data_IF_503582466104
#
_entry.id   IF_503582466104
#
_cell.length_a   1.000
_cell.length_b   1.000
_cell.length_c   1.000
_cell.angle_alpha   90.00
_cell.angle_beta   90.00
_cell.angle_gamma   90.00
#
_symmetry.space_group_name_H-M   'P 1'
#
loop_
_entity.id
_entity.type
_entity.pdbx_description
1 polymer ?
#
# COMPACT_ATOMS: atom_id res chain seq x y z
N UNK A 1 3.67 -33.95 2.30
CA UNK A 1 4.88 -32.80 1.82
C UNK A 1 3.96 -31.94 1.38
N UNK A 2 4.45 -30.71 1.79
CA UNK A 2 3.30 -29.02 1.15
C UNK A 2 3.93 -28.95 -0.12
N UNK A 3 3.42 -28.76 -0.70
CA UNK A 3 3.73 -28.27 -2.36
C UNK A 3 2.65 -27.40 -2.93
N UNK A 4 3.35 -26.34 -3.60
CA UNK A 4 2.75 -24.79 -4.15
C UNK A 4 3.32 -25.38 -5.46
N UNK A 5 2.40 -25.01 -6.75
CA UNK A 5 2.74 -24.78 -8.03
C UNK A 5 3.14 -26.17 -8.03
N UNK A 6 3.94 -27.31 -7.34
CA UNK A 6 4.54 -28.51 -7.95
C UNK A 6 6.28 -28.14 -6.97
N UNK A 7 6.36 -26.90 -6.34
CA UNK A 7 7.49 -26.31 -5.79
C UNK A 7 7.00 -27.36 -4.20
N UNK A 8 8.16 -27.61 -3.66
CA UNK A 8 8.50 -27.96 -2.11
C UNK A 8 8.08 -26.84 -1.37
N UNK A 9 7.46 -26.16 -0.61
CA UNK A 9 7.32 -24.96 0.06
C UNK A 9 7.68 -25.60 1.65
N UNK A 10 8.19 -24.43 2.26
CA UNK A 10 8.22 -25.04 3.85
C UNK A 10 7.20 -23.83 4.31
N UNK A 11 6.35 -23.82 5.40
CA UNK A 11 5.74 -22.30 5.60
C UNK A 11 6.29 -22.15 7.19
N UNK A 12 6.21 -21.12 7.10
CA UNK A 12 6.84 -20.37 8.73
C UNK A 12 5.52 -19.51 8.93
N UNK A 13 5.00 -19.35 9.91
CA UNK A 13 3.89 -18.44 10.58
C UNK A 13 4.01 -17.60 11.45
N UNK A 14 3.84 -16.43 11.44
CA UNK A 14 4.13 -15.51 12.55
C UNK A 14 2.57 -15.07 12.69
N UNK A 15 2.28 -14.74 14.14
CA UNK A 15 1.07 -13.92 14.22
C UNK A 15 1.45 -12.82 14.83
N UNK A 16 1.06 -11.67 14.46
CA UNK A 16 1.48 -10.48 15.38
C UNK A 16 0.66 -9.87 15.70
N UNK A 17 0.81 -9.51 17.19
CA UNK A 17 -0.13 -8.82 17.71
C UNK A 17 0.39 -7.46 18.34
N UNK A 18 -0.44 -6.20 18.88
CA UNK A 18 0.03 -4.95 19.02
C UNK A 18 0.89 -4.22 18.58
N UNK A 19 0.96 -4.88 17.30
CA UNK A 19 1.93 -4.07 16.07
C UNK A 19 1.46 -3.95 14.97
N UNK A 20 1.80 -3.18 14.03
CA UNK A 20 1.28 -2.81 13.19
C UNK A 20 2.39 -3.63 11.64
N UNK A 21 0.44 -4.09 10.72
CA UNK A 21 1.51 -5.12 10.18
C UNK A 21 2.54 -4.82 9.33
N UNK A 22 2.70 -3.80 7.94
CA UNK A 22 3.36 -3.41 7.92
C UNK A 22 4.76 -2.72 8.07
N UNK A 23 5.02 -2.43 8.72
CA UNK A 23 6.59 -1.84 9.67
C UNK A 23 6.87 -3.54 10.63
N UNK A 24 6.28 -4.29 10.92
CA UNK A 24 7.03 -5.39 11.19
C UNK A 24 7.16 -6.58 10.00
N UNK A 25 6.35 -6.06 8.99
CA UNK A 25 6.92 -7.32 7.85
C UNK A 25 8.65 -6.50 7.45
N UNK A 26 8.28 -5.30 6.81
CA UNK A 26 9.44 -4.28 7.12
C UNK A 26 10.40 -4.84 7.43
N UNK A 27 10.85 -5.00 8.37
CA UNK A 27 11.88 -4.87 9.72
C UNK A 27 12.40 -6.81 9.52
N UNK A 28 10.98 -7.27 9.30
CA UNK A 28 11.56 -8.95 9.26
C UNK A 28 12.01 -9.20 8.11
N UNK A 29 11.82 -8.48 6.57
CA UNK A 29 12.27 -8.54 5.60
C UNK A 29 13.42 -8.20 5.60
N UNK A 30 14.32 -7.13 6.03
CA UNK A 30 15.71 -6.46 6.57
C UNK A 30 16.26 -7.35 7.19
N UNK A 31 15.64 -8.16 8.48
CA UNK A 31 16.43 -8.97 9.33
C UNK A 31 16.92 -10.52 8.63
N UNK A 32 15.94 -10.64 7.84
CA UNK A 32 16.07 -12.32 6.90
C UNK A 32 16.86 -12.52 5.78
N UNK A 33 16.98 -11.12 5.20
CA UNK A 33 17.77 -10.77 3.92
C UNK A 33 19.11 -10.78 4.36
N UNK A 34 19.54 -10.50 5.41
CA UNK A 34 20.44 -10.22 6.20
C UNK A 34 20.63 -11.60 6.79
N UNK A 35 20.32 -11.82 7.57
CA UNK A 35 21.15 -13.20 8.16
C UNK A 35 20.65 -14.26 7.95
N UNK A 36 20.14 -14.60 7.14
CA UNK A 36 19.52 -15.69 6.32
C UNK A 36 20.47 -15.89 4.72
N UNK A 37 21.12 -16.43 4.96
CA UNK A 37 21.77 -17.20 3.40
C UNK A 37 20.87 -18.71 2.68
N UNK A 38 20.51 -18.20 2.18
CA UNK A 38 19.52 -18.91 1.05
C UNK A 38 20.64 -20.35 0.43
N UNK A 39 20.56 -21.34 0.35
CA UNK A 39 21.19 -22.38 -0.56
C UNK A 39 20.73 -22.15 -2.35
N UNK A 40 21.49 -22.25 -2.59
CA UNK A 40 20.88 -22.06 -4.00
C UNK A 40 19.64 -22.92 -4.49
N UNK A 41 19.00 -22.31 -5.12
CA UNK A 41 17.59 -23.41 -5.51
C UNK A 41 16.50 -23.02 -5.02
N UNK A 42 16.20 -22.32 -3.73
CA UNK A 42 15.64 -21.55 -2.20
C UNK A 42 15.26 -19.99 -2.81
N UNK A 43 14.34 -19.57 -2.37
CA UNK A 43 13.85 -18.11 -2.22
C UNK A 43 13.11 -18.36 -1.50
N UNK A 44 12.62 -17.01 -0.72
CA UNK A 44 11.65 -16.56 0.29
C UNK A 44 10.00 -16.10 -0.35
N UNK A 45 9.45 -15.90 -0.19
CA UNK A 45 8.27 -15.80 -0.18
C UNK A 45 7.15 -15.06 0.96
N UNK A 46 6.84 -13.72 0.85
CA UNK A 46 5.82 -13.18 1.95
C UNK A 46 4.40 -12.86 1.46
N UNK A 47 3.94 -14.03 2.18
CA UNK A 47 2.26 -14.32 2.07
C UNK A 47 1.12 -13.81 2.93
N UNK A 48 0.52 -13.90 2.69
CA UNK A 48 -0.79 -13.48 3.95
C UNK A 48 -1.59 -12.59 3.93
N UNK A 49 -1.83 -11.98 5.01
CA UNK A 49 -2.51 -10.50 5.10
C UNK A 49 -1.40 -9.64 4.55
N UNK A 50 -0.20 -9.64 4.06
CA UNK A 50 0.51 -9.20 3.84
C UNK A 50 0.60 -8.52 2.40
N UNK A 51 0.31 -9.76 1.91
CA UNK A 51 0.53 -9.43 0.21
C UNK A 51 -1.36 -8.89 -0.23
N UNK A 52 -2.32 -9.23 0.26
CA UNK A 52 -3.63 -8.37 0.49
C UNK A 52 -3.29 -7.23 0.60
N UNK A 53 -2.78 -6.60 1.72
CA UNK A 53 -2.22 -4.98 1.96
C UNK A 53 -1.50 -4.67 0.47
N UNK A 54 -0.37 -5.25 0.08
CA UNK A 54 0.79 -4.79 -0.67
C UNK A 54 -0.59 -4.53 -1.85
N UNK A 55 -1.24 -5.36 -1.84
CA UNK A 55 -2.16 -5.90 -3.17
C UNK A 55 -3.27 -4.36 -3.76
N UNK A 56 -3.49 -3.99 -2.21
CA UNK A 56 -4.39 -3.14 -1.91
C UNK A 56 -4.10 -1.60 -2.15
N UNK A 57 -3.05 -1.47 -1.42
CA UNK A 57 -2.26 -0.45 -1.52
C UNK A 57 -1.73 0.21 -3.18
N UNK A 58 -1.38 -1.19 -3.96
CA UNK A 58 -1.03 -1.07 -5.41
C UNK A 58 -2.38 -0.21 -5.82
N UNK A 59 -3.45 -0.76 -5.91
CA UNK A 59 -4.50 -0.65 -6.23
C UNK A 59 -4.86 0.83 -6.21
N UNK A 60 -4.73 1.39 -4.78
CA UNK A 60 -4.88 2.57 -4.36
C UNK A 60 -4.20 3.71 -5.09
N UNK A 61 -2.56 3.55 -4.99
CA UNK A 61 -1.72 4.39 -5.69
C UNK A 61 -1.60 4.62 -7.34
N UNK A 62 -3.04 3.99 -7.99
CA UNK A 62 -3.63 4.29 -9.73
C UNK A 62 -5.00 5.03 -9.52
N UNK A 63 -5.41 4.38 -8.70
CA UNK A 63 -7.05 4.51 -8.09
C UNK A 63 -7.00 6.16 -7.56
N UNK A 64 -6.51 6.48 -6.60
CA UNK A 64 -6.22 7.78 -5.99
C UNK A 64 -5.95 8.63 -7.19
N UNK A 65 -4.79 8.84 -7.39
CA UNK A 65 -4.68 9.83 -8.84
C UNK A 65 -5.40 9.68 -10.12
N UNK A 66 -6.00 8.91 -10.49
CA UNK A 66 -7.20 9.11 -11.32
C UNK A 66 -8.58 9.55 -10.95
N UNK A 67 -8.97 9.13 -9.56
CA UNK A 67 -10.33 10.02 -9.53
C UNK A 67 -9.92 11.52 -8.89
N UNK A 68 -8.92 11.61 -8.61
CA UNK A 68 -8.00 13.19 -8.35
C UNK A 68 -8.05 13.79 -10.01
N UNK A 69 -7.84 13.23 -10.95
CA UNK A 69 -7.64 13.67 -12.23
C UNK A 69 -9.12 13.70 -12.67
N UNK A 70 -10.29 13.29 -12.39
CA UNK A 70 -11.19 13.19 -12.68
C UNK A 70 -12.35 13.84 -12.01
N UNK A 71 -11.86 14.58 -10.92
CA UNK A 71 -12.54 15.46 -10.13
C UNK A 71 -12.01 16.42 -10.55
N UNK A 72 -10.73 17.01 -11.10
CA UNK A 72 -10.24 17.89 -11.95
C UNK A 72 -11.07 18.66 -12.85
N UNK A 73 -11.24 17.39 -13.64
CA UNK A 73 -12.04 17.47 -15.44
C UNK A 73 -13.28 17.85 -14.84
N UNK A 74 -14.19 17.41 -14.07
CA UNK A 74 -15.36 17.86 -13.79
C UNK A 74 -15.93 19.58 -13.01
N UNK A 75 -14.96 20.08 -12.53
CA UNK A 75 -14.87 21.09 -12.29
C UNK A 75 -14.48 22.13 -13.05
N UNK A 76 -13.00 21.72 -14.13
CA UNK A 76 -12.65 22.48 -15.53
C UNK A 76 -13.94 22.55 -16.46
N UNK A 77 -14.80 21.24 -16.56
CA UNK A 77 -15.85 21.35 -17.37
C UNK A 77 -17.23 22.49 -16.26
N UNK A 78 -17.23 22.31 -15.56
CA UNK A 78 -18.41 22.79 -14.46
C UNK A 78 -18.33 24.37 -14.40
N UNK A 79 -17.18 24.93 -14.37
CA UNK A 79 -16.42 26.45 -14.24
C UNK A 79 -16.22 27.35 -15.26
N UNK A 80 -15.81 26.06 -16.41
CA UNK A 80 -15.45 26.94 -17.69
C UNK A 80 -14.05 27.56 -17.71
N UNK A 81 -13.31 28.03 -16.14
CA UNK A 81 -11.82 28.65 -17.00
C UNK A 81 -11.24 27.45 -15.49
N UNK A 82 -9.71 26.76 -15.76
CA UNK A 82 -8.95 26.83 -15.13
C UNK A 82 -8.52 27.18 -13.67
N UNK A 83 -8.41 28.46 -13.88
CA UNK A 83 -8.32 29.25 -12.32
C UNK A 83 -9.14 29.11 -11.55
N UNK A 84 -10.04 28.86 -11.64
CA UNK A 84 -11.69 28.67 -11.04
C UNK A 84 -11.44 27.03 -10.22
N UNK A 85 -11.24 26.75 -11.54
CA UNK A 85 -11.34 25.00 -11.16
C UNK A 85 -9.96 24.74 -10.08
N UNK A 86 -8.73 25.22 -10.37
CA UNK A 86 -7.73 25.58 -9.20
C UNK A 86 -8.27 26.04 -7.96
N UNK A 87 -8.65 26.70 -7.88
CA UNK A 87 -8.86 27.62 -6.69
C UNK A 87 -10.00 26.55 -5.78
N UNK A 88 -10.55 25.76 -6.34
CA UNK A 88 -12.03 25.08 -5.38
C UNK A 88 -10.99 23.50 -5.10
N UNK A 89 -10.04 22.91 -6.01
CA UNK A 89 -9.13 21.74 -6.19
C UNK A 89 -8.18 22.09 -5.17
N UNK A 90 -7.89 23.58 -4.60
CA UNK A 90 -6.76 23.43 -3.26
C UNK A 90 -7.55 23.01 -2.26
N UNK A 91 -8.66 22.92 -2.08
CA UNK A 91 -9.03 22.89 -0.76
C UNK A 91 -8.93 21.21 -0.56
N UNK A 92 -8.79 20.27 -1.56
CA UNK A 92 -8.24 18.87 -1.34
C UNK A 92 -7.52 18.49 -0.69
N UNK A 93 -5.95 19.19 -1.22
CA UNK A 93 -5.20 19.01 -0.06
C UNK A 93 -5.34 19.10 1.28
N UNK A 94 -6.03 20.06 1.69
CA UNK A 94 -6.42 21.08 2.86
C UNK A 94 -7.26 19.77 3.71
N UNK A 95 -8.47 19.47 3.15
CA UNK A 95 -9.20 18.43 3.82
C UNK A 95 -8.75 17.36 3.67
N UNK A 96 -7.56 16.57 3.19
CA UNK A 96 -6.89 15.11 3.68
C UNK A 96 -5.61 15.51 4.52
N UNK A 97 -5.37 16.83 5.24
CA UNK A 97 -4.71 17.37 6.00
C UNK A 97 -5.38 16.89 7.45
N UNK A 98 -6.87 17.44 7.57
CA UNK A 98 -7.74 17.39 8.64
C UNK A 98 -7.75 15.86 9.11
N UNK A 99 -8.15 15.29 7.66
CA UNK A 99 -8.46 13.64 7.80
C UNK A 99 -7.37 12.88 8.75
N UNK A 100 -6.08 13.00 8.19
CA UNK A 100 -4.72 12.57 9.19
C UNK A 100 -5.03 13.14 10.49
N UNK A 101 -4.54 14.44 10.14
CA UNK A 101 -4.99 14.67 12.09
C UNK A 101 -6.33 14.73 12.88
N UNK A 102 -6.93 14.05 12.26
CA UNK A 102 -8.44 12.94 12.99
C UNK A 102 -7.91 11.96 13.51
N UNK A 103 -7.14 11.16 12.67
CA UNK A 103 -6.73 9.95 12.86
C UNK A 103 -5.80 9.52 13.94
N UNK A 104 -4.77 11.00 14.02
CA UNK A 104 -3.24 10.77 14.86
C UNK A 104 -4.13 11.79 16.59
N UNK A 105 -4.78 12.09 16.65
CA UNK A 105 -5.51 12.58 17.83
C UNK A 105 -6.51 11.51 18.46
#
# INVERSE_FOLDING_TARGET
ISRENGKRRITVTANIRERDLGSFVEEAQAVVEEQVMLPPGYWFEWGGQFEQLVSATKRLSIVVPAALVLIFALLFASLGTAKDALLVYSGVPLALTGGIAALAL
#
